data_IF_485438393964
#
_entry.id   IF_485438393964
#
_cell.length_a   1.000
_cell.length_b   1.000
_cell.length_c   1.000
_cell.angle_alpha   90.00
_cell.angle_beta   90.00
_cell.angle_gamma   90.00
#
_symmetry.space_group_name_H-M   'P 1'
#
loop_
_entity.id
_entity.type
_entity.pdbx_description
1 polymer ?
#
# COMPACT_ATOMS: atom_id res chain seq x y z
N UNK A 1 -7.69 35.36 -44.32
CA UNK A 1 -8.05 34.28 -43.70
C UNK A 1 -7.41 34.58 -42.07
N UNK A 2 -8.37 34.58 -41.17
CA UNK A 2 -8.04 35.19 -39.83
C UNK A 2 -7.77 33.38 -38.96
N UNK A 3 -6.93 33.24 -38.72
CA UNK A 3 -6.41 32.31 -37.33
C UNK A 3 -7.40 32.80 -36.03
N UNK A 4 -8.31 31.85 -35.85
CA UNK A 4 -9.41 31.70 -34.31
C UNK A 4 -7.71 31.98 -33.76
N UNK A 5 -7.74 32.30 -32.40
CA UNK A 5 -6.91 32.60 -31.50
C UNK A 5 -7.40 31.17 -30.78
N UNK A 6 -7.37 30.22 -30.43
CA UNK A 6 -7.66 29.85 -29.55
C UNK A 6 -7.25 30.59 -27.85
N UNK A 7 -8.18 31.27 -27.68
CA UNK A 7 -8.37 31.60 -26.40
C UNK A 7 -8.34 30.52 -25.04
N UNK A 8 -7.06 30.62 -24.37
CA UNK A 8 -6.91 29.51 -23.36
C UNK A 8 -7.93 29.64 -22.06
N UNK A 9 -8.88 28.86 -21.64
CA UNK A 9 -9.44 30.15 -20.63
C UNK A 9 -8.79 30.39 -19.80
N UNK A 10 -9.15 31.36 -18.77
CA UNK A 10 -8.24 32.05 -17.80
C UNK A 10 -7.80 31.52 -16.86
N UNK A 11 -6.86 31.39 -16.36
CA UNK A 11 -6.67 30.41 -15.15
C UNK A 11 -7.17 30.71 -13.72
N UNK A 12 -7.40 29.55 -12.80
CA UNK A 12 -8.17 29.50 -12.03
C UNK A 12 -7.88 30.23 -10.87
N UNK A 13 -6.73 30.79 -10.92
CA UNK A 13 -5.95 31.98 -9.67
C UNK A 13 -5.20 32.92 -10.49
N UNK A 14 -5.19 34.11 -9.62
CA UNK A 14 -4.10 34.78 -10.34
C UNK A 14 -2.64 34.76 -9.98
N UNK A 15 -1.72 35.04 -10.84
CA UNK A 15 -0.18 35.24 -10.23
C UNK A 15 0.50 34.67 -8.90
N UNK A 16 0.17 36.08 -8.66
CA UNK A 16 -0.19 36.51 -7.02
C UNK A 16 -0.49 35.13 -6.09
N UNK A 17 -2.22 34.76 -6.29
CA UNK A 17 -2.48 34.13 -5.63
C UNK A 17 -1.84 32.45 -5.22
N UNK A 18 -1.24 32.39 -6.90
CA UNK A 18 -0.48 31.11 -7.09
C UNK A 18 1.03 30.99 -6.20
N UNK A 19 1.13 32.28 -5.92
CA UNK A 19 2.23 32.23 -5.30
C UNK A 19 2.42 32.24 -4.12
N UNK A 20 1.49 32.85 -3.39
CA UNK A 20 0.59 32.77 -1.85
C UNK A 20 0.68 31.37 -1.57
N UNK A 21 -0.38 30.68 -2.39
CA UNK A 21 -0.72 29.29 -1.95
C UNK A 21 0.66 28.68 -1.65
N UNK A 22 1.63 28.12 -3.10
CA UNK A 22 3.10 27.75 -2.95
C UNK A 22 4.01 28.13 -2.14
N UNK A 23 4.05 29.10 -1.40
CA UNK A 23 4.68 29.81 -0.35
C UNK A 23 3.91 29.27 1.23
N UNK A 24 3.44 28.75 1.19
CA UNK A 24 2.12 28.73 2.30
C UNK A 24 2.15 29.98 2.96
N UNK A 25 1.91 30.93 2.28
CA UNK A 25 1.58 32.11 2.96
C UNK A 25 0.40 32.13 3.07
N UNK A 26 -0.37 32.20 2.39
CA UNK A 26 -2.33 31.84 2.49
C UNK A 26 -2.84 30.72 2.04
N UNK A 27 -3.63 30.36 3.33
CA UNK A 27 -4.84 29.03 2.92
C UNK A 27 -5.29 29.42 1.74
N UNK A 28 -5.93 28.35 0.81
CA UNK A 28 -6.86 28.14 0.38
C UNK A 28 -8.26 28.81 0.48
N UNK A 29 -8.52 28.01 1.98
CA UNK A 29 -9.72 28.94 2.82
C UNK A 29 -9.67 30.21 2.55
N UNK A 30 -8.75 31.05 2.82
CA UNK A 30 -8.86 32.22 3.19
C UNK A 30 -8.92 33.36 1.97
N UNK A 31 -8.63 32.51 0.49
CA UNK A 31 -9.07 33.49 -0.87
C UNK A 31 -10.35 33.58 -1.23
N UNK A 32 -10.73 35.09 -1.50
CA UNK A 32 -12.14 35.37 -1.83
C UNK A 32 -12.89 34.76 -3.03
N UNK A 33 -13.24 33.37 -3.31
CA UNK A 33 -13.29 32.91 -4.34
C UNK A 33 -14.39 31.96 -3.67
N UNK A 34 -15.45 32.11 -4.59
CA UNK A 34 -16.54 30.83 -4.67
C UNK A 34 -16.39 29.60 -4.75
N UNK A 35 -16.95 28.50 -3.57
CA UNK A 35 -16.80 27.08 -3.03
C UNK A 35 -16.58 26.31 -4.41
N UNK A 36 -17.20 26.38 -5.19
CA UNK A 36 -17.27 25.76 -6.60
C UNK A 36 -15.10 25.47 -7.37
N UNK A 37 -15.09 27.42 -7.15
CA UNK A 37 -13.45 27.60 -8.14
C UNK A 37 -12.51 26.85 -6.70
N UNK A 38 -12.44 27.20 -5.18
CA UNK A 38 -11.69 26.63 -4.26
C UNK A 38 -11.43 24.91 -4.54
N UNK A 39 -12.81 24.08 -5.01
CA UNK A 39 -12.62 22.92 -4.39
C UNK A 39 -11.86 22.41 -6.07
N UNK A 40 -11.89 23.18 -7.18
CA UNK A 40 -11.34 22.89 -8.23
C UNK A 40 -10.14 23.04 -8.29
N UNK A 41 -9.84 23.82 -7.65
CA UNK A 41 -7.84 24.69 -7.25
C UNK A 41 -7.32 23.53 -6.24
N UNK A 42 -7.98 23.14 -5.39
CA UNK A 42 -7.64 22.29 -4.13
C UNK A 42 -7.47 20.76 -5.00
N UNK A 43 -8.47 20.16 -5.74
CA UNK A 43 -8.34 18.55 -6.40
C UNK A 43 -6.78 19.34 -7.12
N UNK A 44 -6.75 20.34 -7.97
CA UNK A 44 -5.65 20.56 -9.05
C UNK A 44 -4.29 20.30 -8.52
N UNK A 45 -3.98 21.37 -7.03
CA UNK A 45 -2.97 21.55 -6.23
C UNK A 45 -2.70 19.86 -6.11
N UNK A 46 -4.09 19.14 -5.06
CA UNK A 46 -3.64 18.08 -4.00
C UNK A 46 -3.37 16.92 -5.85
N UNK A 47 -3.83 16.80 -6.73
CA UNK A 47 -3.17 16.00 -7.82
C UNK A 47 -1.89 16.29 -8.13
N UNK A 48 -1.04 17.51 -8.45
CA UNK A 48 0.40 18.34 -8.58
C UNK A 48 1.09 17.48 -7.66
N UNK A 49 0.44 17.78 -6.20
CA UNK A 49 1.45 17.68 -5.07
C UNK A 49 1.68 15.70 -4.75
N UNK A 50 0.85 14.85 -5.47
CA UNK A 50 0.58 13.79 -5.45
C UNK A 50 2.04 13.34 -6.26
N UNK A 51 1.77 13.85 -7.71
CA UNK A 51 2.54 13.54 -8.95
C UNK A 51 3.89 13.86 -9.15
N UNK A 52 4.14 15.33 -8.21
CA UNK A 52 5.03 15.71 -8.18
C UNK A 52 6.24 15.17 -6.76
N UNK A 53 5.62 14.67 -6.03
CA UNK A 53 5.64 13.62 -4.82
C UNK A 53 6.58 12.16 -5.31
N UNK A 54 7.25 11.40 -5.05
CA UNK A 54 7.97 10.02 -5.58
C UNK A 54 6.94 9.19 -4.35
N UNK A 55 5.45 9.55 -4.28
CA UNK A 55 4.74 8.83 -3.36
C UNK A 55 3.86 7.56 -4.02
N UNK A 56 4.32 7.33 -5.12
CA UNK A 56 4.25 6.33 -6.10
C UNK A 56 5.46 5.53 -5.78
N UNK A 57 6.29 5.75 -5.99
CA UNK A 57 7.49 4.91 -5.85
C UNK A 57 7.73 4.47 -4.44
N UNK A 58 7.20 5.24 -3.46
CA UNK A 58 7.24 4.36 -1.97
C UNK A 58 6.43 3.75 -1.67
N UNK A 59 4.84 3.90 -2.74
CA UNK A 59 3.60 2.83 -2.57
C UNK A 59 4.02 1.63 -3.35
N UNK A 60 4.57 1.05 -4.77
CA UNK A 60 4.74 0.66 -5.14
C UNK A 60 5.84 -0.43 -4.02
N UNK A 61 7.02 0.09 -3.84
CA UNK A 61 7.87 -0.72 -3.03
C UNK A 61 7.56 -1.02 -1.89
N UNK A 62 6.47 -0.61 -0.83
CA UNK A 62 5.50 -1.12 -0.18
C UNK A 62 4.92 -2.13 -0.71
N UNK A 63 4.15 -1.94 -1.43
CA UNK A 63 3.14 -3.24 -1.81
C UNK A 63 4.15 -4.28 -2.50
N UNK A 64 4.80 -4.13 -3.00
CA UNK A 64 5.96 -5.34 -3.41
C UNK A 64 6.54 -6.04 -2.16
N UNK A 65 7.11 -5.09 -1.01
CA UNK A 65 7.75 -5.99 0.18
C UNK A 65 6.06 -7.08 0.78
N UNK A 66 5.11 -6.12 0.84
CA UNK A 66 4.28 -6.43 1.52
C UNK A 66 3.72 -7.57 0.88
N UNK A 67 3.85 -7.94 -0.50
CA UNK A 67 3.22 -9.03 -1.13
C UNK A 67 4.72 -10.11 -0.98
N UNK A 68 5.69 -9.84 -0.87
CA UNK A 68 6.67 -10.75 -0.68
C UNK A 68 7.11 -11.54 1.04
N UNK A 69 6.08 -10.44 1.79
CA UNK A 69 6.34 -10.93 3.15
C UNK A 69 4.99 -12.03 3.41
N UNK A 70 3.93 -12.09 2.65
CA UNK A 70 2.72 -12.48 2.99
C UNK A 70 3.07 -14.35 2.42
N UNK A 71 4.36 -14.51 1.73
CA UNK A 71 4.70 -16.26 1.62
C UNK A 71 4.98 -16.52 2.92
N UNK A 72 6.40 -15.77 3.63
CA UNK A 72 7.19 -16.44 4.89
C UNK A 72 5.84 -16.42 5.80
N UNK A 73 4.86 -15.53 5.52
CA UNK A 73 3.94 -15.62 6.91
C UNK A 73 2.77 -16.08 7.19
N UNK A 74 2.09 -16.43 5.64
CA UNK A 74 1.77 -17.97 5.45
C UNK A 74 2.23 -19.44 5.89
N UNK A 75 3.46 -19.34 5.62
CA UNK A 75 4.29 -20.31 6.06
C UNK A 75 4.15 -20.66 7.95
N UNK A 76 4.53 -19.42 8.23
CA UNK A 76 4.77 -19.01 9.73
C UNK A 76 3.37 -19.65 10.09
N UNK A 77 2.05 -19.01 9.87
CA UNK A 77 0.45 -19.37 10.91
C UNK A 77 0.74 -20.44 10.16
N UNK A 78 0.80 -21.44 9.18
CA UNK A 78 0.35 -22.67 8.89
C UNK A 78 0.93 -23.88 9.73
N UNK A 79 1.97 -23.44 10.12
CA UNK A 79 2.94 -24.27 10.99
C UNK A 79 2.89 -24.30 12.51
N UNK A 80 2.11 -22.92 12.29
CA UNK A 80 1.92 -22.73 14.42
C UNK A 80 0.43 -22.98 14.42
N UNK A 81 -0.26 -23.63 13.62
CA UNK A 81 -2.12 -23.81 13.72
C UNK A 81 -1.43 -25.25 15.01
N UNK A 82 -0.55 -26.30 14.22
CA UNK A 82 -0.31 -27.77 15.21
C UNK A 82 -0.15 -27.37 16.30
N UNK A 83 0.14 -26.26 17.19
CA UNK A 83 0.72 -25.99 18.20
C UNK A 83 -0.80 -25.74 19.08
N UNK A 84 -1.54 -25.19 18.72
CA UNK A 84 -2.77 -24.69 19.00
C UNK A 84 -3.83 -25.88 18.95
N UNK A 85 -3.63 -27.37 18.33
CA UNK A 85 -4.14 -28.01 18.20
C UNK A 85 -5.42 -28.41 16.71
N UNK A 86 -5.09 -27.63 15.63
CA UNK A 86 -5.80 -27.47 14.83
C UNK A 86 -4.64 -28.26 13.97
N UNK A 87 -5.11 -29.27 13.60
CA UNK A 87 -4.01 -30.04 12.81
C UNK A 87 -4.69 -30.83 11.29
N UNK A 88 -4.20 -30.92 10.49
CA UNK A 88 -4.64 -31.23 9.18
C UNK A 88 -5.76 -32.10 9.07
N UNK A 89 -6.18 -33.25 9.58
CA UNK A 89 -7.37 -33.84 10.18
C UNK A 89 -8.43 -32.91 10.22
N UNK A 90 -8.45 -32.54 11.14
CA UNK A 90 -9.16 -31.57 12.05
C UNK A 90 -9.46 -30.93 11.17
N UNK A 91 -8.87 -30.08 9.84
CA UNK A 91 -8.95 -28.83 8.98
C UNK A 91 -9.63 -29.08 7.69
N UNK A 92 -9.07 -30.51 7.32
CA UNK A 92 -9.25 -30.94 5.88
C UNK A 92 -10.76 -30.94 5.87
N UNK A 93 -11.55 -31.73 6.61
CA UNK A 93 -13.09 -32.01 6.61
C UNK A 93 -13.88 -30.77 6.66
N UNK A 94 -13.18 -29.20 7.22
CA UNK A 94 -14.19 -28.16 6.87
C UNK A 94 -13.29 -27.61 5.29
N UNK A 95 -12.34 -27.66 4.99
CA UNK A 95 -11.59 -27.69 3.78
C UNK A 95 -12.66 -27.93 2.86
N UNK A 96 -12.71 -28.89 3.07
CA UNK A 96 -13.66 -29.72 1.60
C UNK A 96 -15.06 -29.48 1.39
N UNK A 97 -15.58 -28.94 2.65
CA UNK A 97 -17.10 -28.50 2.63
C UNK A 97 -16.88 -27.10 1.97
N UNK A 98 -15.74 -26.55 2.44
CA UNK A 98 -15.71 -24.97 1.82
C UNK A 98 -14.96 -24.60 0.16
N UNK A 99 -14.06 -25.97 0.14
CA UNK A 99 -13.05 -25.39 -1.54
C UNK A 99 -13.96 -26.84 -2.25
N UNK A 100 -14.20 -25.98 -3.40
CA UNK A 100 -14.54 -27.31 -4.61
C UNK A 100 -13.27 -28.74 -4.92
N UNK A 101 -13.71 -29.93 -5.02
CA UNK A 101 -12.62 -30.87 -5.35
C UNK A 101 -11.66 -30.88 -6.44
N UNK A 102 -11.76 -29.80 -7.41
CA UNK A 102 -10.85 -29.82 -8.17
C UNK A 102 -10.10 -28.99 -7.78
N UNK A 103 -9.97 -28.23 -6.69
CA UNK A 103 -9.40 -27.42 -6.61
C UNK A 103 -8.82 -27.73 -4.92
N UNK A 104 -9.32 -27.92 -4.19
CA UNK A 104 -8.59 -29.12 -2.95
C UNK A 104 -7.85 -30.49 -3.31
N UNK A 105 -7.96 -30.80 -4.40
CA UNK A 105 -7.30 -32.19 -4.96
C UNK A 105 -5.69 -31.30 -4.89
N UNK A 106 -5.16 -29.83 -5.76
CA UNK A 106 -4.24 -29.64 -5.72
C UNK A 106 -3.29 -28.92 -4.68
N UNK A 107 -4.61 -28.77 -3.70
CA UNK A 107 -4.08 -27.72 -2.51
C UNK A 107 -3.69 -28.78 -1.12
N UNK A 108 -4.53 -29.86 -1.60
CA UNK A 108 -4.14 -30.96 -0.41
C UNK A 108 -2.98 -31.70 0.32
N UNK A 109 -1.97 -31.76 -1.05
CA UNK A 109 -0.75 -31.87 -0.24
C UNK A 109 0.20 -30.94 -0.23
N UNK A 110 -0.14 -29.77 -0.43
CA UNK A 110 0.49 -28.90 -0.36
C UNK A 110 0.20 -28.04 1.89
N UNK A 111 -1.27 -28.33 1.79
CA UNK A 111 -1.77 -28.22 3.30
C UNK A 111 -1.39 -29.55 4.37
N UNK A 112 -1.46 -30.69 3.90
CA UNK A 112 -0.96 -31.42 4.38
C UNK A 112 0.50 -31.34 4.88
N UNK A 113 1.47 -30.96 3.97
CA UNK A 113 3.09 -31.18 4.02
C UNK A 113 3.28 -29.68 5.38
N UNK A 114 2.61 -28.65 4.89
CA UNK A 114 2.33 -27.69 5.87
C UNK A 114 2.09 -27.62 7.51
N UNK A 115 1.24 -28.52 7.43
CA UNK A 115 0.29 -29.03 8.68
C UNK A 115 1.00 -29.89 9.59
N UNK A 116 1.80 -31.22 8.94
CA UNK A 116 1.92 -32.27 8.86
C UNK A 116 3.42 -32.71 9.14
N UNK A 117 4.13 -31.66 8.53
CA UNK A 117 5.50 -31.88 8.05
C UNK A 117 6.85 -30.81 9.17
N UNK A 118 5.56 -30.14 10.02
CA UNK A 118 6.20 -29.47 11.29
C UNK A 118 7.83 -29.30 11.55
N UNK A 119 8.97 -28.78 10.96
CA UNK A 119 9.87 -28.61 11.54
C UNK A 119 10.17 -27.56 12.10
N UNK A 120 10.87 -27.57 13.46
CA UNK A 120 11.43 -26.54 13.95
C UNK A 120 12.25 -25.43 13.52
N UNK A 121 12.75 -26.20 12.25
CA UNK A 121 13.58 -25.37 11.31
C UNK A 121 13.11 -24.46 10.47
N UNK A 122 11.80 -25.39 9.60
CA UNK A 122 10.71 -24.18 8.66
C UNK A 122 10.18 -23.24 9.58
N UNK A 123 9.89 -23.67 10.61
CA UNK A 123 9.17 -22.37 11.57
C UNK A 123 10.30 -21.12 11.96
N UNK A 124 11.38 -22.10 12.19
CA UNK A 124 11.94 -20.41 12.57
C UNK A 124 12.64 -20.11 11.46
N UNK A 125 12.83 -20.49 10.28
CA UNK A 125 12.77 -19.98 8.68
C UNK A 125 11.91 -18.75 8.32
N UNK A 126 10.75 -19.33 8.41
CA UNK A 126 9.49 -18.76 8.32
C UNK A 126 9.56 -17.32 9.04
N UNK A 127 9.62 -17.56 9.93
CA UNK A 127 9.27 -16.35 11.37
C UNK A 127 10.67 -14.87 10.63
N UNK A 128 11.80 -15.42 10.74
CA UNK A 128 12.83 -15.01 10.48
C UNK A 128 12.59 -13.65 8.91
N UNK A 129 12.08 -14.98 8.03
CA UNK A 129 11.77 -14.24 6.38
C UNK A 129 10.70 -13.51 6.93
N UNK A 130 9.68 -13.82 7.16
CA UNK A 130 8.13 -12.79 7.95
C UNK A 130 9.04 -11.51 8.58
N UNK A 131 10.08 -11.60 9.45
CA UNK A 131 10.06 -10.06 10.58
C UNK A 131 11.04 -9.15 9.75
N UNK A 132 11.98 -10.06 8.86
CA UNK A 132 13.20 -9.14 7.93
C UNK A 132 11.77 -8.61 6.52
N UNK A 133 11.16 -8.99 6.07
CA UNK A 133 10.22 -8.43 5.04
C UNK A 133 9.15 -7.48 5.64
N UNK A 134 8.70 -7.89 6.76
CA UNK A 134 7.71 -7.18 7.67
C UNK A 134 8.84 -5.50 8.23
N UNK A 135 10.09 -5.62 8.62
CA UNK A 135 11.10 -4.61 8.67
C UNK A 135 11.21 -3.57 7.65
N UNK A 136 10.97 -4.38 6.36
CA UNK A 136 11.23 -3.73 5.42
C UNK A 136 9.96 -2.79 4.62
N UNK A 137 8.62 -2.87 4.53
CA UNK A 137 7.57 -2.48 5.14
C UNK A 137 7.30 -0.81 5.29
N UNK A 138 7.89 -1.67 7.10
CA UNK A 138 7.72 -0.94 8.14
C UNK A 138 8.90 0.57 7.33
N UNK A 139 10.00 0.38 7.26
CA UNK A 139 10.84 1.14 6.62
C UNK A 139 10.62 2.03 5.42
N UNK A 140 10.01 1.55 4.46
CA UNK A 140 8.98 1.97 3.25
C UNK A 140 8.03 2.56 3.81
N UNK A 141 7.55 2.84 4.66
CA UNK A 141 5.97 3.24 5.52
C UNK A 141 7.11 4.74 6.12
N UNK A 142 8.10 4.40 6.90
CA UNK A 142 8.19 5.42 7.72
C UNK A 142 9.39 6.59 6.71
N UNK A 143 10.09 6.32 5.73
CA UNK A 143 10.51 6.90 4.46
C UNK A 143 9.14 7.70 3.80
N UNK A 144 8.36 7.23 3.32
CA UNK A 144 7.05 7.86 3.08
C UNK A 144 6.64 8.94 3.71
N UNK A 145 6.45 8.67 5.11
CA UNK A 145 5.96 9.71 6.18
C UNK A 145 6.97 10.48 6.54
N UNK A 146 8.32 10.24 6.37
CA UNK A 146 8.69 11.67 6.37
C UNK A 146 9.28 12.36 5.44
N UNK A 147 9.17 12.04 4.10
CA UNK A 147 8.93 12.27 2.86
C UNK A 147 7.80 13.64 2.82
N UNK A 148 6.22 13.29 3.34
CA UNK A 148 5.69 14.02 3.61
C UNK A 148 5.29 14.80 4.10
N UNK A 149 6.15 14.75 5.65
CA UNK A 149 6.05 15.93 6.83
C UNK A 149 7.76 16.34 6.49
N UNK A 150 8.15 16.45 5.42
CA UNK A 150 9.81 17.41 5.47
C UNK A 150 10.89 16.83 6.50
N UNK A 151 10.56 15.80 6.52
CA UNK A 151 11.84 15.23 7.87
C UNK A 151 12.88 14.58 7.07
N UNK A 152 14.15 15.16 6.86
CA UNK A 152 15.19 15.07 6.69
C UNK A 152 15.72 13.59 7.23
N UNK A 153 15.51 12.10 6.54
CA UNK A 153 16.26 11.14 6.96
C UNK A 153 17.61 11.60 6.98
N UNK A 154 18.21 11.47 8.46
CA UNK A 154 19.84 11.46 8.43
C UNK A 154 20.17 9.78 8.67
#
# INVERSE_FOLDING_TARGET
MARKQHQKKPPLLSAEQEVAIQSGRAALADLALPRRTKMRVFVKLAINRITESNIGQSAAALAYYTLLSLFPLILFVANALPYFGLTYKGLAAYLTQAIPSNVMNWLDPVIANLLDSSSGGLLGIGAVATLWAASLGVNGLKMGFNQIYGVESS
#
